data_IF_189487539449
#
_entry.id   IF_189487539449
#
_cell.length_a   1.000
_cell.length_b   1.000
_cell.length_c   1.000
_cell.angle_alpha   90.00
_cell.angle_beta   90.00
_cell.angle_gamma   90.00
#
_symmetry.space_group_name_H-M   'P 1'
#
loop_
_entity.id
_entity.type
_entity.pdbx_description
1 polymer ?
#
# COMPACT_ATOMS: atom_id res chain seq x y z
N UNK A 1 8.06 4.78 60.60
CA UNK A 1 8.83 5.77 59.30
C UNK A 1 9.33 4.82 58.49
N UNK A 2 10.43 4.09 58.28
CA UNK A 2 11.16 2.74 57.97
C UNK A 2 10.27 2.29 57.29
N UNK A 3 9.30 1.94 57.48
CA UNK A 3 8.13 0.69 56.68
C UNK A 3 7.01 1.21 55.54
N UNK A 4 7.08 2.46 55.89
CA UNK A 4 5.71 3.10 54.98
C UNK A 4 6.91 3.30 53.53
N UNK A 5 8.22 4.15 54.14
CA UNK A 5 9.10 4.08 52.89
C UNK A 5 9.25 3.19 52.18
N UNK A 6 9.78 1.82 52.66
CA UNK A 6 10.05 0.67 51.90
C UNK A 6 8.35 0.12 51.01
N UNK A 7 7.23 0.12 51.70
CA UNK A 7 6.63 0.21 51.04
C UNK A 7 6.02 0.87 49.60
N UNK A 8 6.35 2.29 49.52
CA UNK A 8 6.21 2.93 48.79
C UNK A 8 6.92 3.02 47.66
N UNK A 9 8.60 2.28 47.85
CA UNK A 9 9.03 2.10 46.91
C UNK A 9 9.14 1.39 46.60
N UNK A 10 8.17 0.19 47.01
CA UNK A 10 8.25 -1.14 45.90
C UNK A 10 6.81 -1.19 45.25
N UNK A 11 5.68 0.06 45.68
CA UNK A 11 4.30 0.06 45.22
C UNK A 11 5.04 1.39 43.65
N UNK A 12 6.05 2.25 44.11
CA UNK A 12 6.67 2.78 42.86
C UNK A 12 7.13 1.77 41.80
N UNK A 13 8.27 0.67 42.42
CA UNK A 13 8.83 0.05 41.42
C UNK A 13 7.83 -1.31 40.68
N UNK A 14 6.75 -1.37 41.23
CA UNK A 14 5.75 -1.89 40.68
C UNK A 14 5.04 -1.30 39.51
N UNK A 15 4.76 -0.05 39.41
CA UNK A 15 4.10 0.83 38.44
C UNK A 15 4.86 0.97 37.05
N UNK A 16 6.21 1.04 37.55
CA UNK A 16 7.49 1.52 36.28
C UNK A 16 7.72 0.43 35.12
N UNK A 17 6.66 -0.82 35.40
CA UNK A 17 7.10 -2.44 34.25
C UNK A 17 5.91 -2.04 33.46
N UNK A 18 4.83 -0.75 33.68
CA UNK A 18 4.00 -0.42 32.37
C UNK A 18 4.70 0.14 31.23
N UNK A 19 5.38 -0.48 29.99
CA UNK A 19 5.74 -0.13 28.79
C UNK A 19 4.99 -0.97 28.10
N UNK A 20 3.82 0.18 26.94
CA UNK A 20 3.54 -0.05 25.88
C UNK A 20 4.20 -0.68 24.84
N UNK A 21 4.23 -1.67 24.17
CA UNK A 21 5.56 -1.64 22.98
C UNK A 21 4.97 -0.71 21.84
N UNK A 22 5.88 -0.04 22.25
CA UNK A 22 5.71 0.74 20.56
C UNK A 22 5.54 0.15 19.21
N UNK A 23 5.33 0.06 18.39
CA UNK A 23 6.02 -0.40 17.27
C UNK A 23 6.42 0.90 16.45
N UNK A 24 8.03 0.92 17.22
CA UNK A 24 9.02 2.08 16.22
C UNK A 24 9.72 1.93 15.33
N UNK A 25 9.42 0.31 14.93
CA UNK A 25 10.00 0.22 13.00
C UNK A 25 9.43 -0.92 12.56
N UNK A 26 9.24 -1.35 11.14
CA UNK A 26 8.66 -1.82 10.54
C UNK A 26 9.84 -3.09 10.18
N UNK A 27 10.10 -3.80 11.55
CA UNK A 27 11.02 -5.05 11.28
C UNK A 27 9.75 -6.49 10.87
N UNK A 28 10.87 -7.39 9.95
CA UNK A 28 10.18 -8.73 9.74
C UNK A 28 9.57 -9.41 10.78
N UNK A 29 9.13 -10.19 11.14
CA UNK A 29 8.82 -10.97 12.76
C UNK A 29 8.02 -11.63 12.36
N UNK A 30 7.83 -13.25 12.91
CA UNK A 30 7.03 -14.23 12.59
C UNK A 30 6.81 -14.82 11.38
N UNK A 31 7.81 -14.70 10.33
CA UNK A 31 7.95 -14.96 8.84
C UNK A 31 6.68 -13.97 8.64
N UNK A 32 6.57 -13.25 9.09
CA UNK A 32 5.75 -11.72 8.38
C UNK A 32 6.46 -10.64 8.10
N UNK A 33 6.96 -10.04 7.01
CA UNK A 33 7.66 -9.07 6.77
C UNK A 33 6.38 -7.61 6.28
N UNK A 34 6.58 -6.98 6.59
CA UNK A 34 5.60 -5.67 7.18
C UNK A 34 5.77 -5.26 5.46
N UNK A 35 4.71 -4.00 5.11
CA UNK A 35 4.50 -3.29 4.35
C UNK A 35 4.80 -1.64 5.11
N UNK A 36 5.93 -1.06 4.97
CA UNK A 36 6.43 0.44 5.98
C UNK A 36 5.88 1.17 4.86
N UNK A 37 5.01 1.46 3.81
CA UNK A 37 4.81 2.21 3.03
C UNK A 37 3.51 3.17 3.86
N UNK A 38 2.87 2.32 4.61
CA UNK A 38 1.81 2.54 5.45
C UNK A 38 2.12 3.36 6.97
N UNK A 39 1.66 4.52 6.95
CA UNK A 39 2.04 5.26 8.15
C UNK A 39 0.30 5.32 9.34
N UNK A 40 1.20 4.96 10.19
CA UNK A 40 -0.08 4.95 11.71
C UNK A 40 -1.72 4.46 11.03
N UNK A 41 -1.15 2.86 10.55
CA UNK A 41 -2.90 2.10 9.99
C UNK A 41 -3.65 1.35 11.16
N UNK A 42 -4.78 2.33 11.26
CA UNK A 42 -5.78 2.10 11.98
C UNK A 42 -6.43 0.31 12.42
N UNK A 43 -7.37 0.50 11.15
CA UNK A 43 -8.70 -0.37 10.77
C UNK A 43 -7.99 -0.24 9.52
N UNK A 44 -8.56 -2.04 8.93
CA UNK A 44 -8.70 -2.64 7.59
C UNK A 44 -9.83 -3.49 7.52
N UNK A 45 -10.06 -3.11 5.61
CA UNK A 45 -11.73 -3.74 5.74
C UNK A 45 -11.28 -4.45 4.25
N UNK A 46 -11.56 -5.55 3.69
CA UNK A 46 -11.84 -6.21 2.20
C UNK A 46 -12.62 -5.34 1.54
N UNK A 47 -12.05 -5.06 0.69
CA UNK A 47 -13.20 -4.57 -0.67
C UNK A 47 -14.49 -5.50 -0.75
N UNK A 48 -15.61 -4.75 -1.82
CA UNK A 48 -16.43 -5.27 -1.76
C UNK A 48 -16.17 -6.73 -3.53
N UNK A 49 -15.48 -6.61 -3.80
CA UNK A 49 -14.74 -7.26 -5.07
C UNK A 49 -13.82 -8.30 -4.40
N UNK A 50 -12.98 -8.03 -3.36
CA UNK A 50 -12.41 -8.99 -2.42
C UNK A 50 -11.26 -8.85 -3.20
N UNK A 51 -10.80 -8.08 -3.75
CA UNK A 51 -9.44 -7.56 -4.77
C UNK A 51 -8.44 -6.54 -4.15
N UNK A 52 -8.75 -6.04 -2.99
CA UNK A 52 -8.45 -5.03 -2.19
C UNK A 52 -8.46 -4.93 -0.95
N UNK A 53 -7.14 -4.50 0.31
CA UNK A 53 -8.13 -4.29 1.46
C UNK A 53 -8.30 -2.20 1.12
N UNK A 54 -9.12 -2.05 2.18
CA UNK A 54 -8.97 -0.34 2.19
C UNK A 54 -8.46 -0.51 3.43
N UNK A 55 -7.59 0.44 3.75
CA UNK A 55 -6.73 1.01 5.17
C UNK A 55 -7.00 2.08 5.32
N UNK A 56 -7.39 2.14 6.80
CA UNK A 56 -7.72 3.67 7.21
C UNK A 56 -6.11 4.09 8.15
N UNK A 57 -5.71 5.09 7.66
CA UNK A 57 -4.60 5.94 8.25
C UNK A 57 -4.56 7.03 9.16
N UNK A 58 -5.08 7.20 10.28
CA UNK A 58 -4.88 8.00 11.04
C UNK A 58 -4.02 9.19 10.80
N UNK A 59 -3.75 10.23 11.11
CA UNK A 59 -3.05 11.64 10.84
C UNK A 59 -2.31 12.04 12.10
N UNK A 60 -1.37 13.03 11.35
CA UNK A 60 -0.55 13.12 12.62
C UNK A 60 -0.61 14.74 13.37
N UNK A 61 -0.98 14.65 14.41
CA UNK A 61 -0.76 16.48 14.83
C UNK A 61 0.64 16.96 15.43
N UNK A 62 0.98 18.51 15.39
CA UNK A 62 2.43 18.96 15.78
C UNK A 62 2.50 20.02 14.15
N UNK A 63 3.68 19.84 14.79
CA UNK A 63 4.60 20.90 13.66
C UNK A 63 4.83 20.71 12.45
N UNK A 64 4.31 18.90 12.05
CA UNK A 64 4.19 18.27 10.72
C UNK A 64 2.89 17.67 10.36
N UNK A 65 2.08 18.38 10.98
CA UNK A 65 0.41 17.64 11.02
C UNK A 65 0.86 17.51 9.44
N UNK A 66 -0.28 16.02 9.60
CA UNK A 66 -0.57 15.19 8.13
C UNK A 66 -1.97 15.19 8.72
N UNK A 67 -2.86 15.39 7.56
CA UNK A 67 -4.42 14.91 7.57
C UNK A 67 -4.49 13.22 7.73
N UNK A 68 -5.30 12.24 7.88
CA UNK A 68 -5.14 11.04 8.57
C UNK A 68 -6.00 10.83 6.06
N UNK A 69 -5.60 9.22 6.04
CA UNK A 69 -5.79 8.66 4.50
C UNK A 69 -7.05 7.18 4.77
N UNK A 70 -7.63 7.13 3.39
CA UNK A 70 -7.57 5.61 3.37
C UNK A 70 -6.47 5.37 1.76
N UNK A 71 -6.75 4.53 2.25
CA UNK A 71 -5.92 3.18 1.25
C UNK A 71 -6.33 2.59 0.68
N UNK A 72 -6.62 1.56 -0.41
CA UNK A 72 -6.61 0.60 -1.03
C UNK A 72 -6.11 0.00 -1.38
N UNK A 73 -5.15 -1.00 -0.79
CA UNK A 73 -4.06 -2.04 -1.06
C UNK A 73 -4.45 -3.22 -1.89
N UNK A 74 -3.64 -2.79 -3.05
CA UNK A 74 -3.90 -4.28 -4.39
C UNK A 74 -2.85 -5.17 -4.16
N UNK A 75 -3.00 -6.52 -2.92
CA UNK A 75 -1.80 -7.22 -2.84
C UNK A 75 -1.46 -7.80 -4.46
N UNK A 76 -0.73 -8.68 -4.77
CA UNK A 76 0.21 -9.04 -5.66
C UNK A 76 -0.15 -10.17 -5.94
N UNK A 77 -1.09 -10.65 -7.04
CA UNK A 77 -2.15 -12.23 -6.98
C UNK A 77 -0.65 -12.92 -7.38
N UNK A 78 0.40 -12.92 -7.48
CA UNK A 78 1.30 -13.81 -7.47
C UNK A 78 2.03 -14.10 -5.97
N UNK A 79 1.30 -13.63 -5.11
CA UNK A 79 2.22 -13.60 -3.90
C UNK A 79 3.53 -13.03 -3.31
N UNK A 80 4.31 -12.51 -4.19
CA UNK A 80 5.53 -11.96 -3.78
C UNK A 80 5.75 -11.17 -2.40
N UNK A 81 4.72 -11.13 -1.35
CA UNK A 81 4.76 -9.81 -0.61
C UNK A 81 4.56 -8.85 -0.61
N UNK A 82 4.20 -8.37 -2.21
CA UNK A 82 4.17 -6.83 -2.38
C UNK A 82 3.04 -6.70 -2.85
N UNK A 83 2.72 -5.41 -3.09
CA UNK A 83 1.32 -5.19 -3.54
C UNK A 83 1.33 -3.66 -3.92
N UNK A 84 0.29 -3.09 -4.27
CA UNK A 84 0.30 -1.98 -4.95
C UNK A 84 -0.99 -0.29 -4.13
N UNK A 85 -0.13 0.61 -3.16
CA UNK A 85 -1.30 1.16 -2.14
C UNK A 85 -1.61 2.58 -3.29
N UNK A 86 -2.60 2.89 -3.33
CA UNK A 86 -3.60 3.57 -3.88
C UNK A 86 -4.39 4.75 -2.85
N UNK A 87 -4.10 5.70 -2.86
CA UNK A 87 -4.67 6.59 -2.12
C UNK A 87 -6.22 7.08 -2.87
N UNK A 88 -7.33 6.82 -1.83
CA UNK A 88 -8.55 6.75 -1.70
C UNK A 88 -8.87 8.40 -1.37
N UNK A 89 -8.69 8.73 0.02
CA UNK A 89 -9.02 9.76 0.67
C UNK A 89 -7.58 10.30 1.44
N UNK A 90 -7.12 11.68 0.90
CA UNK A 90 -7.75 12.79 0.15
C UNK A 90 -8.14 12.76 -1.21
N UNK A 91 -8.90 12.60 -2.22
CA UNK A 91 -9.03 12.91 -3.25
C UNK A 91 -7.66 13.74 -3.40
N UNK A 92 -6.75 13.22 -3.97
CA UNK A 92 -6.05 14.53 -5.11
C UNK A 92 -6.55 15.11 -5.77
N UNK A 93 -6.96 16.47 -5.45
CA UNK A 93 -7.53 17.21 -6.70
C UNK A 93 -6.95 16.67 -8.21
N UNK A 94 -8.00 15.82 -9.21
CA UNK A 94 -7.47 15.11 -10.08
C UNK A 94 -6.53 15.40 -10.95
N UNK A 95 -5.55 14.49 -10.63
CA UNK A 95 -4.53 14.98 -11.89
C UNK A 95 -5.58 14.67 -12.90
N UNK A 96 -5.16 15.56 -13.54
CA UNK A 96 -6.25 15.59 -15.15
C UNK A 96 -5.23 15.53 -15.45
N UNK A 97 -5.22 13.82 -15.99
CA UNK A 97 -4.50 12.96 -16.80
C UNK A 97 -5.31 13.58 -17.91
N UNK A 98 -5.49 13.62 -19.13
CA UNK A 98 -6.72 13.93 -20.05
C UNK A 98 -6.93 12.86 -20.70
N UNK A 99 -7.85 12.78 -20.47
CA UNK A 99 -8.81 11.55 -20.79
C UNK A 99 -9.13 12.03 -22.39
N UNK A 100 -8.22 11.25 -23.06
CA UNK A 100 -8.34 11.62 -24.54
C UNK A 100 -7.17 12.04 -25.56
N UNK A 101 -6.22 11.64 -25.61
CA UNK A 101 -5.48 12.15 -26.63
C UNK A 101 -5.87 10.40 -27.63
N UNK A 102 -6.93 10.79 -28.44
CA UNK A 102 -7.36 9.69 -29.05
C UNK A 102 -6.44 9.83 -30.07
N UNK A 103 -5.76 9.02 -30.56
CA UNK A 103 -4.73 9.06 -31.66
C UNK A 103 -5.18 9.26 -32.52
N UNK A 104 -5.53 10.19 -33.48
CA UNK A 104 -6.15 10.49 -35.03
C UNK A 104 -4.73 9.95 -35.78
N UNK A 105 -5.17 8.36 -36.36
CA UNK A 105 -4.76 8.00 -36.97
C UNK A 105 -4.78 8.22 -38.09
N UNK A 106 -4.18 8.99 -39.00
CA UNK A 106 -4.23 10.22 -39.97
C UNK A 106 -3.97 8.89 -41.07
N UNK A 107 -4.13 8.65 -42.10
CA UNK A 107 -3.77 7.59 -43.23
C UNK A 107 -2.94 8.38 -44.23
N UNK A 108 -1.96 8.21 -44.42
CA UNK A 108 -1.27 8.87 -45.42
C UNK A 108 0.17 7.82 -46.14
N UNK A 109 -0.78 6.83 -47.53
CA UNK A 109 -0.22 6.57 -48.43
C UNK A 109 1.12 5.70 -48.56
N UNK A 110 0.78 4.26 -48.80
CA UNK A 110 1.05 3.45 -49.82
C UNK A 110 2.84 3.46 -50.44
N UNK A 111 3.50 2.81 -49.62
CA UNK A 111 4.64 2.09 -51.33
C UNK A 111 4.77 0.77 -50.56
N UNK A 112 4.41 0.04 -52.04
CA UNK A 112 4.23 -1.55 -52.47
C UNK A 112 5.71 -1.92 -52.08
N UNK A 113 6.34 -2.65 -51.41
CA UNK A 113 6.98 -4.08 -52.27
C UNK A 113 6.38 -5.18 -51.93
N UNK A 114 5.83 -5.78 -52.48
CA UNK A 114 5.22 -7.46 -52.22
C UNK A 114 7.05 -8.03 -52.74
N UNK A 115 7.40 -8.69 -51.75
CA UNK A 115 8.17 -9.97 -52.59
C UNK A 115 7.88 -11.04 -51.65
N UNK A 116 7.13 -12.14 -53.22
CA UNK A 116 7.00 -13.32 -52.90
C UNK A 116 8.17 -14.27 -52.28
N UNK A 117 8.05 -14.93 -51.43
CA UNK A 117 8.84 -16.35 -51.64
C UNK A 117 8.05 -17.48 -51.28
N UNK A 118 7.97 -18.51 -51.87
CA UNK A 118 7.30 -19.85 -52.59
C UNK A 118 7.86 -20.76 -51.28
N UNK A 119 7.35 -21.33 -50.50
CA UNK A 119 7.04 -22.98 -50.36
C UNK A 119 6.11 -22.89 -48.99
N UNK A 120 4.77 -23.43 -49.40
CA UNK A 120 4.04 -24.73 -48.83
C UNK A 120 4.65 -25.34 -47.86
N UNK A 121 3.72 -26.07 -47.40
CA UNK A 121 2.08 -26.40 -46.44
C UNK A 121 2.25 -27.02 -45.44
N UNK A 122 0.58 -26.53 -44.81
CA UNK A 122 0.07 -27.92 -44.06
C UNK A 122 0.42 -28.84 -42.56
N UNK A 123 -0.02 -28.48 -41.34
CA UNK A 123 -1.18 -29.56 -41.27
C UNK A 123 -1.58 -29.52 -39.48
N UNK A 124 -3.17 -29.23 -39.55
CA UNK A 124 -4.02 -29.61 -38.73
C UNK A 124 -3.96 -30.48 -37.97
N UNK A 125 -3.84 -31.03 -36.98
CA UNK A 125 -4.76 -31.98 -35.82
C UNK A 125 -4.77 -31.07 -34.58
#
# INVERSE_FOLDING_TARGET
MMRTLALLMLAAMALAGCTTAEILDCRAANGLTPDCRFENPEDFAVSPAGTALIISEMGRGGLESRQGRLVAYYPDPAGSGRGEPRILWPRSAASTQPRGSRATVRPSSMTSKISMDSRTPWFTT
#
